data_IF_299668301506
#
_entry.id   IF_299668301506
#
_cell.length_a   1.000
_cell.length_b   1.000
_cell.length_c   1.000
_cell.angle_alpha   90.00
_cell.angle_beta   90.00
_cell.angle_gamma   90.00
#
_symmetry.space_group_name_H-M   'P 1'
#
loop_
_entity.id
_entity.type
_entity.pdbx_description
1 polymer ?
#
# COMPACT_ATOMS: atom_id res chain seq x y z
N UNK A 1 13.80 9.17 -33.47
CA UNK A 1 14.10 7.30 -34.26
C UNK A 1 16.03 7.45 -33.86
N UNK A 2 16.31 6.33 -32.92
CA UNK A 2 17.72 6.72 -32.47
C UNK A 2 18.44 6.30 -33.59
N UNK A 3 19.65 7.08 -33.87
CA UNK A 3 20.33 6.93 -35.24
C UNK A 3 21.50 5.38 -35.12
N UNK A 4 20.89 4.12 -35.83
CA UNK A 4 21.61 2.94 -35.38
C UNK A 4 22.85 2.91 -35.88
N UNK A 5 24.44 2.80 -35.02
CA UNK A 5 25.70 2.50 -35.49
C UNK A 5 25.58 1.58 -35.80
N UNK A 6 25.79 1.36 -37.45
CA UNK A 6 25.93 0.98 -38.48
C UNK A 6 27.57 -0.25 -38.23
N UNK A 7 28.02 -0.18 -37.31
CA UNK A 7 29.14 -1.50 -37.11
C UNK A 7 29.03 -2.54 -36.87
N UNK A 8 29.77 -3.48 -36.71
CA UNK A 8 29.90 -5.23 -36.34
C UNK A 8 29.83 -4.82 -34.81
N UNK A 9 30.62 -3.89 -34.41
CA UNK A 9 31.10 -3.75 -32.83
C UNK A 9 29.56 -3.42 -32.28
N UNK A 10 29.12 -2.35 -32.58
CA UNK A 10 27.91 -1.83 -32.38
C UNK A 10 26.62 -3.01 -32.34
N UNK A 11 26.60 -3.85 -33.99
CA UNK A 11 25.79 -5.22 -33.55
C UNK A 11 25.73 -6.07 -32.84
N UNK A 12 27.36 -6.59 -32.48
CA UNK A 12 27.25 -7.37 -31.51
C UNK A 12 27.53 -6.59 -29.77
N UNK A 13 26.81 -5.48 -29.59
CA UNK A 13 27.09 -5.64 -28.41
C UNK A 13 25.47 -5.12 -28.34
N UNK A 14 24.57 -4.61 -29.20
CA UNK A 14 23.11 -4.77 -29.35
C UNK A 14 22.62 -6.09 -29.30
N UNK A 15 23.07 -7.14 -29.58
CA UNK A 15 23.07 -8.69 -29.25
C UNK A 15 23.19 -9.11 -28.27
N UNK A 16 24.51 -8.85 -27.61
CA UNK A 16 24.72 -8.70 -26.00
C UNK A 16 23.70 -8.62 -25.43
N UNK A 17 23.01 -7.37 -25.31
CA UNK A 17 22.09 -6.50 -24.65
C UNK A 17 20.56 -7.30 -24.98
N UNK A 18 20.64 -7.41 -26.09
CA UNK A 18 18.95 -8.10 -26.53
C UNK A 18 19.25 -9.56 -25.71
N UNK A 19 20.03 -10.44 -25.69
CA UNK A 19 20.11 -11.54 -24.97
C UNK A 19 20.10 -11.30 -23.58
N UNK A 20 20.35 -10.92 -22.92
CA UNK A 20 20.47 -10.18 -21.48
C UNK A 20 19.17 -9.59 -21.40
N UNK A 21 18.44 -8.66 -22.13
CA UNK A 21 17.14 -8.48 -21.41
C UNK A 21 16.15 -9.78 -22.13
N UNK A 22 16.22 -10.89 -22.81
CA UNK A 22 15.39 -11.79 -23.28
C UNK A 22 15.77 -12.76 -22.06
N UNK A 23 16.47 -12.78 -21.02
CA UNK A 23 16.90 -13.52 -20.15
C UNK A 23 16.35 -12.99 -19.19
N UNK A 24 16.37 -11.74 -18.43
CA UNK A 24 15.73 -11.40 -17.73
C UNK A 24 14.22 -11.58 -17.33
N UNK A 25 13.38 -10.29 -18.61
CA UNK A 25 12.32 -10.22 -18.76
C UNK A 25 11.66 -11.47 -18.46
N UNK A 26 11.12 -13.44 -18.44
CA UNK A 26 10.67 -13.58 -18.05
C UNK A 26 10.51 -13.62 -16.53
N UNK A 27 11.93 -13.27 -15.83
CA UNK A 27 12.08 -13.49 -14.36
C UNK A 27 11.76 -11.79 -14.03
N UNK A 28 11.58 -10.64 -14.57
CA UNK A 28 10.61 -9.37 -14.10
C UNK A 28 9.01 -9.65 -14.45
N UNK A 29 8.90 -10.14 -15.66
CA UNK A 29 7.32 -10.70 -15.68
C UNK A 29 6.72 -11.87 -14.52
N UNK A 30 7.42 -12.50 -14.07
CA UNK A 30 6.65 -13.63 -12.78
C UNK A 30 6.49 -12.40 -11.80
N UNK A 31 7.65 -12.21 -11.13
CA UNK A 31 7.86 -11.12 -9.91
C UNK A 31 6.68 -10.25 -10.07
N UNK A 32 6.25 -9.29 -11.23
CA UNK A 32 5.44 -8.54 -11.79
C UNK A 32 4.17 -9.22 -11.50
N UNK A 33 4.05 -10.62 -11.96
CA UNK A 33 2.35 -10.86 -11.62
C UNK A 33 2.17 -11.57 -10.23
N UNK A 34 3.43 -12.35 -9.44
CA UNK A 34 3.42 -12.33 -8.40
C UNK A 34 2.79 -10.85 -7.22
N UNK A 35 3.29 -10.00 -7.65
CA UNK A 35 2.81 -8.58 -6.57
C UNK A 35 1.72 -8.48 -7.23
N UNK A 36 1.08 -8.41 -8.31
CA UNK A 36 -0.11 -8.35 -8.68
C UNK A 36 -1.23 -9.13 -8.25
N UNK A 37 -1.02 -10.44 -7.99
CA UNK A 37 -2.10 -10.92 -6.95
C UNK A 37 -1.81 -11.01 -5.58
N UNK A 38 -0.56 -11.10 -5.12
CA UNK A 38 -0.88 -10.11 -3.45
C UNK A 38 -1.52 -8.82 -3.44
N UNK A 39 -1.70 -7.82 -4.49
CA UNK A 39 -2.05 -6.76 -4.26
C UNK A 39 -3.61 -6.63 -4.85
N UNK A 40 -3.88 -7.77 -5.52
CA UNK A 40 -5.73 -8.31 -5.51
C UNK A 40 -5.80 -8.63 -3.91
N UNK A 41 -5.58 -9.76 -3.88
CA UNK A 41 -5.59 -10.57 -2.25
C UNK A 41 -5.59 -9.08 -0.94
N UNK A 42 -4.80 -8.54 -0.95
CA UNK A 42 -5.15 -7.46 0.15
C UNK A 42 -5.90 -6.56 -0.17
N UNK A 43 -6.31 -5.99 -1.62
CA UNK A 43 -7.54 -5.13 -1.89
C UNK A 43 -8.98 -6.14 -1.43
N UNK A 44 -9.09 -7.23 -1.55
CA UNK A 44 -9.88 -7.57 -1.31
C UNK A 44 -10.09 -7.71 0.04
N UNK A 45 -9.52 -8.18 0.95
CA UNK A 45 -9.09 -7.54 2.64
C UNK A 45 -10.04 -6.49 3.02
N UNK A 46 -9.05 -5.37 1.94
CA UNK A 46 -9.47 -3.85 2.54
C UNK A 46 -11.05 -3.77 2.11
N UNK A 47 -11.33 -4.17 1.23
CA UNK A 47 -13.13 -4.32 0.84
C UNK A 47 -13.52 -4.79 2.21
N UNK A 48 -13.77 -6.07 2.77
CA UNK A 48 -14.39 -6.62 3.66
C UNK A 48 -14.01 -5.77 5.17
N UNK A 49 -12.69 -5.51 5.43
CA UNK A 49 -12.53 -4.72 6.69
C UNK A 49 -13.24 -2.81 6.95
N UNK A 50 -13.61 -2.70 5.93
CA UNK A 50 -14.04 -1.72 5.42
C UNK A 50 -15.78 -1.72 5.52
N UNK A 51 -16.16 -3.31 5.16
CA UNK A 51 -17.91 -3.40 4.98
C UNK A 51 -18.12 -3.75 6.80
N UNK A 52 -17.16 -4.65 7.70
CA UNK A 52 -17.06 -4.98 9.05
C UNK A 52 -16.98 -3.40 9.96
N UNK A 53 -15.89 -2.79 9.31
CA UNK A 53 -15.83 -1.66 10.26
C UNK A 53 -17.34 -0.53 10.29
N UNK A 54 -17.83 -0.76 9.03
CA UNK A 54 -19.00 0.13 8.66
C UNK A 54 -20.16 -0.40 9.11
N UNK A 55 -20.27 -1.83 9.83
CA UNK A 55 -21.01 -2.70 10.38
C UNK A 55 -21.15 -2.27 11.90
N UNK A 56 -19.67 -2.02 12.30
CA UNK A 56 -19.42 -1.86 14.12
C UNK A 56 -19.69 -0.69 14.15
N UNK A 57 -19.63 0.13 13.23
CA UNK A 57 -19.38 1.75 13.17
C UNK A 57 -20.89 1.79 13.85
N UNK A 58 -22.16 1.83 12.87
CA UNK A 58 -23.64 1.80 13.00
C UNK A 58 -24.03 0.84 14.45
N UNK A 59 -23.58 -0.11 14.48
CA UNK A 59 -23.91 -0.87 15.76
C UNK A 59 -23.15 0.16 17.13
N UNK A 60 -22.09 0.68 17.01
CA UNK A 60 -21.57 2.02 18.28
C UNK A 60 -22.69 2.90 18.38
N UNK A 61 -23.26 3.50 16.85
CA UNK A 61 -23.89 4.59 16.76
C UNK A 61 -25.39 4.47 17.11
N UNK A 62 -25.71 3.28 17.25
CA UNK A 62 -27.36 2.80 17.60
C UNK A 62 -27.08 2.86 19.02
N UNK A 63 -25.93 2.33 19.80
CA UNK A 63 -26.04 2.87 21.42
C UNK A 63 -25.32 4.22 21.72
N UNK A 64 -25.00 4.95 20.88
CA UNK A 64 -23.78 6.19 21.02
C UNK A 64 -25.70 7.63 21.76
N UNK A 65 -26.87 7.19 21.04
CA UNK A 65 -27.96 8.07 21.54
C UNK A 65 -27.92 8.19 22.92
N UNK A 66 -27.85 6.40 23.61
CA UNK A 66 -28.17 6.52 25.31
C UNK A 66 -27.60 7.07 25.84
N UNK A 67 -26.24 7.70 25.12
CA UNK A 67 -24.67 8.30 26.11
C UNK A 67 -24.81 9.59 26.02
N UNK A 68 -25.80 9.87 24.59
CA UNK A 68 -25.47 11.69 24.42
C UNK A 68 -26.53 12.78 25.25
N UNK A 69 -27.17 11.95 26.57
CA UNK A 69 -27.09 13.15 27.57
C UNK A 69 -26.40 14.58 27.56
N UNK A 70 -27.12 15.54 27.67
CA UNK A 70 -26.34 16.89 28.03
C UNK A 70 -25.43 16.93 28.80
N UNK A 71 -24.06 16.70 28.82
CA UNK A 71 -22.93 16.44 30.07
C UNK A 71 -22.48 18.50 29.89
N UNK A 72 -22.39 18.70 31.10
CA UNK A 72 -21.60 20.53 30.84
C UNK A 72 -20.43 20.14 30.25
N UNK A 73 -20.01 18.88 30.13
CA UNK A 73 -18.14 18.76 29.53
C UNK A 73 -18.19 17.94 27.91
N UNK A 74 -17.60 18.36 27.04
CA UNK A 74 -17.13 17.50 26.06
C UNK A 74 -16.05 16.94 26.51
N UNK A 75 -16.15 15.74 26.29
CA UNK A 75 -14.70 14.34 26.46
C UNK A 75 -13.80 14.68 25.13
N UNK A 76 -14.54 15.36 23.80
CA UNK A 76 -13.28 15.81 22.94
C UNK A 76 -12.43 17.03 23.46
N UNK A 77 -13.09 17.57 23.65
CA UNK A 77 -12.06 18.88 24.51
C UNK A 77 -11.00 18.75 25.49
N UNK A 78 -10.99 17.72 25.87
CA UNK A 78 -9.77 16.92 26.71
C UNK A 78 -8.86 15.83 26.43
N UNK A 79 -9.13 15.82 24.34
CA UNK A 79 -8.88 14.78 24.51
C UNK A 79 -7.62 15.14 23.01
N UNK A 80 -6.52 15.25 23.11
CA UNK A 80 -5.74 15.74 21.85
C UNK A 80 -4.84 14.77 21.58
N UNK A 81 -4.71 14.59 19.68
CA UNK A 81 -3.77 13.32 19.24
C UNK A 81 -2.05 14.32 19.84
N UNK A 82 -1.32 13.46 20.26
CA UNK A 82 -0.14 13.83 21.17
C UNK A 82 0.78 13.49 19.69
N UNK A 83 0.70 12.37 20.03
CA UNK A 83 1.65 11.17 18.19
C UNK A 83 1.16 10.38 17.90
N UNK A 84 1.07 10.01 16.44
CA UNK A 84 0.82 8.71 15.62
C UNK A 84 1.88 7.91 15.15
N UNK A 85 1.57 7.00 16.07
CA UNK A 85 3.28 6.36 15.80
C UNK A 85 3.17 5.02 14.43
N UNK A 86 4.38 5.52 13.66
CA UNK A 86 4.26 4.44 12.83
C UNK A 86 5.41 3.93 12.49
N UNK A 87 5.67 2.89 11.86
CA UNK A 87 6.79 1.61 11.39
C UNK A 87 7.06 1.84 9.95
N UNK A 88 8.00 2.21 9.44
CA UNK A 88 8.80 1.75 8.13
C UNK A 88 9.09 0.15 7.56
N UNK A 89 8.42 -0.47 6.72
CA UNK A 89 8.69 -1.28 5.98
C UNK A 89 8.91 -1.39 4.62
N UNK A 90 9.68 -1.92 4.05
CA UNK A 90 10.64 -1.37 2.45
C UNK A 90 10.05 -2.84 2.12
N UNK A 91 9.05 -2.74 0.82
CA UNK A 91 8.40 -3.84 0.12
C UNK A 91 8.98 -3.52 -1.38
N UNK A 92 9.96 -4.74 -1.76
CA UNK A 92 10.17 -4.08 -3.12
C UNK A 92 10.93 -2.55 -3.42
N UNK A 93 11.43 -2.21 -2.14
CA UNK A 93 12.17 -0.48 -2.69
C UNK A 93 11.17 0.25 -3.05
N UNK A 94 10.02 0.06 -1.89
CA UNK A 94 9.10 1.03 -1.80
C UNK A 94 8.75 1.00 -0.04
N UNK A 95 9.39 2.21 0.54
CA UNK A 95 8.96 2.64 1.86
C UNK A 95 7.32 2.48 2.25
N UNK A 96 6.75 1.73 2.67
CA UNK A 96 5.38 1.91 3.07
C UNK A 96 5.23 1.75 4.90
N UNK A 97 4.43 2.98 5.37
CA UNK A 97 4.14 3.41 6.55
C UNK A 97 3.33 1.93 7.37
N UNK A 98 3.37 1.58 8.19
CA UNK A 98 2.54 0.59 9.08
C UNK A 98 2.00 1.64 10.35
N UNK A 99 0.90 1.73 10.40
CA UNK A 99 0.03 2.08 11.79
C UNK A 99 0.89 1.00 12.89
N UNK A 100 0.82 1.65 13.79
CA UNK A 100 1.08 1.09 15.66
C UNK A 100 -0.30 1.87 16.47
N UNK A 101 0.35 2.40 16.54
CA UNK A 101 -0.91 2.97 17.50
C UNK A 101 -0.98 5.03 17.65
N UNK A 102 -2.11 5.41 18.37
CA UNK A 102 -2.38 6.45 18.65
C UNK A 102 -1.85 6.78 19.91
N UNK A 103 -1.39 8.29 20.25
CA UNK A 103 -1.07 8.19 21.38
C UNK A 103 -1.80 9.67 21.50
N UNK A 104 -2.97 9.77 22.31
CA UNK A 104 -3.36 11.00 23.19
C UNK A 104 -2.79 11.71 24.50
#
# INVERSE_FOLDING_TARGET
MASVKMTKNALRDKQHLLKQLQTYLPTLRLKKSLLQSQVMLIKNRIKRLKEDHKKRFDEVLEFCFLLSSKYDMDPIEYTQIKHVQKSYENIAGVELPNFEKIIF
#
